data_IF_571849646912
#
_entry.id   IF_571849646912
#
_cell.length_a   1.000
_cell.length_b   1.000
_cell.length_c   1.000
_cell.angle_alpha   90.00
_cell.angle_beta   90.00
_cell.angle_gamma   90.00
#
_symmetry.space_group_name_H-M   'P 1'
#
loop_
_entity.id
_entity.type
_entity.pdbx_description
1 polymer ?
#
# COMPACT_ATOMS: atom_id res chain seq x y z
N UNK A 1 67.34 -10.01 38.66
CA UNK A 1 66.45 -10.42 38.44
C UNK A 1 66.14 -11.59 38.38
N UNK A 2 64.98 -12.39 38.90
CA UNK A 2 64.73 -14.01 39.10
C UNK A 2 64.01 -14.11 37.89
N UNK A 3 64.31 -14.60 36.50
CA UNK A 3 64.30 -14.98 35.45
C UNK A 3 63.24 -16.01 35.79
N UNK A 4 63.50 -16.86 36.63
CA UNK A 4 62.74 -18.04 36.55
C UNK A 4 61.59 -18.64 37.07
N UNK A 5 61.29 -16.81 37.49
CA UNK A 5 59.29 -16.54 37.59
C UNK A 5 58.55 -16.14 36.74
N UNK A 6 59.33 -15.24 36.18
CA UNK A 6 58.75 -14.84 34.32
C UNK A 6 58.85 -15.51 33.88
N UNK A 7 59.14 -16.59 33.67
CA UNK A 7 59.00 -18.00 32.55
C UNK A 7 57.66 -18.89 33.03
N UNK A 8 57.66 -18.48 34.27
CA UNK A 8 56.45 -19.25 35.14
C UNK A 8 55.48 -18.85 34.75
N UNK A 9 55.20 -17.20 35.41
CA UNK A 9 54.10 -16.44 35.07
C UNK A 9 53.81 -16.07 33.21
N UNK A 10 54.42 -16.16 32.76
CA UNK A 10 54.37 -16.31 31.35
C UNK A 10 53.97 -17.57 31.08
N UNK A 11 54.19 -18.71 30.98
CA UNK A 11 53.38 -19.55 30.96
C UNK A 11 52.05 -20.05 31.14
N UNK A 12 51.93 -19.44 32.43
CA UNK A 12 50.58 -19.85 33.15
C UNK A 12 49.29 -19.07 32.53
N UNK A 13 50.18 -17.18 32.01
CA UNK A 13 49.35 -16.64 31.32
C UNK A 13 49.26 -16.87 29.92
N UNK A 14 50.20 -17.51 28.99
CA UNK A 14 49.51 -18.49 27.85
C UNK A 14 48.40 -19.70 27.88
N UNK A 15 48.34 -20.54 29.35
CA UNK A 15 47.25 -21.27 29.43
C UNK A 15 46.27 -20.52 29.96
N UNK A 16 45.98 -19.39 30.27
CA UNK A 16 44.53 -19.26 30.69
C UNK A 16 44.14 -18.25 29.53
N UNK A 17 45.14 -17.83 28.35
CA UNK A 17 44.63 -17.13 27.10
C UNK A 17 44.40 -18.49 26.49
N UNK A 18 44.26 -19.74 26.29
CA UNK A 18 43.70 -20.58 25.92
C UNK A 18 42.39 -21.59 26.39
N UNK A 19 42.19 -21.26 27.95
CA UNK A 19 40.57 -21.74 28.14
C UNK A 19 39.18 -20.31 27.58
N UNK A 20 40.46 -19.07 27.78
CA UNK A 20 38.99 -18.46 26.99
C UNK A 20 38.00 -18.10 26.16
N UNK A 21 38.71 -19.19 25.09
CA UNK A 21 37.75 -19.49 23.85
C UNK A 21 37.33 -20.68 23.69
N UNK A 22 36.65 -21.30 24.62
CA UNK A 22 35.55 -22.48 24.87
C UNK A 22 33.94 -21.88 25.12
N UNK A 23 33.69 -21.09 24.22
CA UNK A 23 32.12 -20.38 24.44
C UNK A 23 31.90 -21.20 23.00
N UNK A 24 31.08 -22.45 23.70
CA UNK A 24 29.81 -23.38 23.23
C UNK A 24 28.87 -22.58 23.45
N UNK A 25 28.64 -21.08 23.33
CA UNK A 25 27.59 -20.63 23.39
C UNK A 25 27.00 -20.17 22.02
N UNK A 26 26.60 -21.09 21.03
CA UNK A 26 25.86 -21.07 19.97
C UNK A 26 25.12 -19.79 20.26
N UNK A 27 24.85 -18.79 20.07
CA UNK A 27 24.31 -17.69 19.80
C UNK A 27 22.57 -17.97 19.50
N UNK A 28 22.45 -18.98 18.60
CA UNK A 28 20.66 -19.54 18.61
C UNK A 28 20.93 -21.42 18.67
N UNK A 29 20.08 -21.72 19.82
CA UNK A 29 19.20 -22.69 20.19
C UNK A 29 18.94 -23.89 18.83
N UNK A 30 18.89 -23.20 17.55
CA UNK A 30 18.49 -23.68 16.26
C UNK A 30 19.67 -23.31 15.15
N UNK A 31 19.42 -24.32 14.18
CA UNK A 31 20.32 -24.35 12.98
C UNK A 31 19.60 -23.66 11.83
N UNK A 32 21.00 -22.77 11.21
CA UNK A 32 20.11 -21.66 10.12
C UNK A 32 19.09 -22.71 9.36
N UNK A 33 19.33 -23.76 8.84
CA UNK A 33 18.73 -24.91 8.44
C UNK A 33 17.18 -24.97 8.72
N UNK A 34 17.02 -25.32 10.27
CA UNK A 34 16.24 -25.72 10.83
C UNK A 34 15.17 -24.29 11.38
N UNK A 35 16.33 -23.21 11.06
CA UNK A 35 14.99 -21.98 11.60
C UNK A 35 14.62 -21.34 10.51
N UNK A 36 15.03 -21.89 8.78
CA UNK A 36 14.55 -21.63 7.79
C UNK A 36 13.52 -22.56 7.05
N UNK A 37 13.50 -23.77 7.69
CA UNK A 37 12.50 -24.31 7.04
C UNK A 37 11.36 -24.02 8.09
N UNK A 38 11.53 -23.91 9.29
CA UNK A 38 10.28 -23.30 10.35
C UNK A 38 9.59 -22.12 9.79
N UNK A 39 10.47 -21.26 9.54
CA UNK A 39 9.72 -19.98 8.72
C UNK A 39 8.89 -19.72 7.29
N UNK A 40 9.69 -21.39 6.79
CA UNK A 40 8.98 -21.54 5.31
C UNK A 40 7.61 -22.23 5.59
N UNK A 41 7.55 -23.15 6.57
CA UNK A 41 6.13 -23.97 6.93
C UNK A 41 5.08 -22.79 8.03
N UNK A 42 5.59 -22.29 8.78
CA UNK A 42 4.95 -21.13 9.36
C UNK A 42 4.08 -20.27 8.58
N UNK A 43 4.71 -19.78 7.54
CA UNK A 43 4.25 -18.56 6.55
C UNK A 43 2.98 -19.87 5.44
N UNK A 44 3.05 -20.30 5.04
CA UNK A 44 2.55 -21.70 4.59
C UNK A 44 1.41 -21.78 5.28
N UNK A 45 1.59 -22.23 6.30
CA UNK A 45 0.23 -22.30 7.68
C UNK A 45 -0.17 -21.17 7.83
N UNK A 46 0.20 -20.27 7.78
CA UNK A 46 -1.03 -18.78 8.10
C UNK A 46 -1.63 -18.60 7.06
N UNK A 47 -0.69 -18.82 5.72
CA UNK A 47 -1.55 -18.46 4.26
C UNK A 47 -2.73 -19.31 3.90
N UNK A 48 -2.66 -20.90 4.67
CA UNK A 48 -4.12 -21.83 4.24
C UNK A 48 -5.14 -21.41 5.59
N UNK A 49 -4.11 -21.11 6.65
CA UNK A 49 -5.44 -20.79 8.21
C UNK A 49 -6.22 -20.39 7.64
N UNK A 50 -6.05 -19.12 6.89
CA UNK A 50 -7.14 -18.34 6.34
C UNK A 50 -8.41 -19.33 5.77
N UNK A 51 -9.34 -19.68 6.47
CA UNK A 51 -10.40 -20.65 5.71
C UNK A 51 -11.03 -20.12 4.52
N UNK A 52 -10.97 -18.52 4.91
CA UNK A 52 -12.15 -18.00 4.11
C UNK A 52 -11.56 -17.16 2.97
N UNK A 53 -9.55 -17.13 2.52
CA UNK A 53 -9.04 -16.63 1.91
C UNK A 53 -9.08 -14.90 2.62
N UNK A 54 -7.85 -14.41 1.57
CA UNK A 54 -7.37 -13.06 1.78
C UNK A 54 -7.28 -11.63 0.77
N UNK A 55 -8.33 -10.88 1.60
CA UNK A 55 -7.99 -9.52 0.63
C UNK A 55 -6.36 -9.00 0.42
N UNK A 56 -6.18 -9.15 -0.75
CA UNK A 56 -4.81 -8.66 -1.33
C UNK A 56 -4.96 -7.42 -1.90
N UNK A 57 -4.40 -5.82 -1.30
CA UNK A 57 -3.70 -5.16 -2.25
C UNK A 57 -2.47 -4.93 -2.47
N UNK A 58 -2.20 -4.78 -4.25
CA UNK A 58 -1.12 -4.39 -4.31
C UNK A 58 -1.24 -3.46 -5.36
N UNK A 59 0.11 -2.74 -5.11
CA UNK A 59 0.64 -1.48 -5.31
C UNK A 59 1.99 -1.75 -5.99
N UNK A 60 2.40 -2.20 -7.44
CA UNK A 60 3.65 -2.40 -8.35
C UNK A 60 4.71 -1.32 -7.57
N UNK A 61 4.30 -0.19 -8.37
CA UNK A 61 5.21 1.07 -8.22
C UNK A 61 4.59 2.26 -8.11
N UNK A 62 4.71 2.42 -6.86
CA UNK A 62 3.97 3.04 -5.87
C UNK A 62 4.90 4.15 -6.20
N UNK A 63 4.92 5.77 -6.42
CA UNK A 63 5.47 6.62 -5.84
C UNK A 63 4.80 7.45 -4.59
N UNK A 64 5.39 7.51 -3.42
CA UNK A 64 4.83 7.92 -2.08
C UNK A 64 4.85 9.07 -2.19
N UNK A 65 5.64 9.91 -2.69
CA UNK A 65 5.91 11.35 -2.53
C UNK A 65 5.68 12.38 -3.74
N UNK A 66 4.66 11.68 -4.81
CA UNK A 66 4.54 12.07 -5.69
C UNK A 66 3.26 13.00 -5.58
N UNK A 67 3.14 14.55 -5.93
CA UNK A 67 2.02 15.31 -5.71
C UNK A 67 1.42 15.09 -4.36
N UNK A 68 2.60 15.03 -3.31
CA UNK A 68 2.47 14.90 -1.93
C UNK A 68 2.61 15.82 -0.96
N UNK A 69 2.64 17.55 -1.76
CA UNK A 69 3.20 18.41 -1.07
C UNK A 69 1.94 19.54 -1.38
N UNK A 70 1.03 20.08 -0.76
CA UNK A 70 0.02 21.23 -1.03
C UNK A 70 0.76 22.35 -1.31
N UNK A 71 2.08 22.89 -1.28
CA UNK A 71 3.04 24.08 -1.67
C UNK A 71 3.08 23.85 -2.87
N UNK A 72 3.71 22.91 -3.20
CA UNK A 72 4.34 22.36 -4.51
C UNK A 72 3.64 23.25 -5.75
N UNK A 73 4.25 23.93 -6.37
CA UNK A 73 3.83 24.20 -7.81
C UNK A 73 4.15 23.36 -8.86
N UNK A 74 2.78 23.41 -9.27
CA UNK A 74 2.22 22.68 -10.55
C UNK A 74 2.17 23.41 -11.54
N UNK A 75 3.20 23.20 -12.85
CA UNK A 75 2.77 24.00 -14.15
C UNK A 75 1.46 23.48 -14.56
N UNK A 76 0.81 23.96 -15.49
CA UNK A 76 -0.28 23.60 -16.28
C UNK A 76 0.05 22.27 -17.38
N UNK A 77 1.15 22.23 -17.64
CA UNK A 77 1.74 21.00 -18.27
C UNK A 77 2.38 19.97 -17.54
N UNK A 78 2.86 20.79 -15.86
CA UNK A 78 3.88 19.79 -15.36
C UNK A 78 3.38 18.56 -14.77
N UNK A 79 1.97 18.48 -14.90
CA UNK A 79 1.42 17.09 -14.65
C UNK A 79 1.23 16.02 -15.22
N UNK A 80 1.18 16.41 -17.07
CA UNK A 80 0.79 15.39 -17.97
C UNK A 80 2.15 14.64 -18.28
N UNK A 81 1.64 13.12 -18.03
CA UNK A 81 2.63 11.72 -17.99
C UNK A 81 3.64 12.28 -17.22
N UNK A 82 3.06 12.79 -15.69
CA UNK A 82 3.79 12.65 -14.62
C UNK A 82 3.17 11.60 -13.82
N UNK A 83 2.22 11.23 -14.06
CA UNK A 83 1.40 10.25 -12.79
C UNK A 83 2.29 8.99 -12.48
N UNK A 84 1.70 8.91 -11.17
CA UNK A 84 1.97 7.47 -10.59
C UNK A 84 1.14 6.22 -10.92
N UNK A 85 1.72 5.51 -9.86
CA UNK A 85 0.85 4.24 -10.09
C UNK A 85 0.01 4.20 -8.94
N UNK A 86 -1.70 3.69 -9.10
CA UNK A 86 -2.42 3.07 -8.31
C UNK A 86 -1.97 1.54 -7.84
N UNK A 87 -3.39 0.89 -7.23
CA UNK A 87 -2.81 -0.43 -7.20
C UNK A 87 -4.41 -1.01 -7.32
N UNK A 88 -4.54 -2.97 -7.24
CA UNK A 88 -5.08 -3.49 -7.65
C UNK A 88 -6.03 -4.10 -6.50
N UNK A 89 -7.23 -4.77 -6.37
CA UNK A 89 -7.70 -5.46 -5.20
C UNK A 89 -7.64 -7.31 -6.09
N UNK A 90 -7.55 -8.10 -4.56
CA UNK A 90 -7.81 -9.29 -4.91
C UNK A 90 -7.65 -10.36 -3.88
N UNK A 91 -8.72 -11.14 -4.33
CA UNK A 91 -8.60 -11.94 -3.32
C UNK A 91 -8.33 -13.04 -3.51
N UNK A 92 -7.58 -13.83 -2.64
CA UNK A 92 -7.15 -14.97 -2.70
C UNK A 92 -7.15 -16.32 -1.44
N UNK A 93 -7.33 -17.30 -2.32
CA UNK A 93 -7.49 -18.46 -1.17
C UNK A 93 -6.42 -18.99 -1.45
N UNK A 94 -5.75 -20.12 -0.59
CA UNK A 94 -4.28 -20.92 -0.74
C UNK A 94 -4.92 -21.81 -0.24
N UNK A 95 -4.83 -22.66 -0.41
CA UNK A 95 -4.84 -24.30 -0.50
C UNK A 95 -3.35 -25.34 0.18
N UNK A 96 -3.54 -26.57 0.90
CA UNK A 96 -2.28 -27.36 1.40
C UNK A 96 -1.54 -28.28 0.22
N UNK A 97 -2.11 -28.08 -1.30
CA UNK A 97 -1.60 -28.60 -1.94
C UNK A 97 -0.91 -27.77 -2.97
N UNK A 98 -0.52 -26.55 -2.36
CA UNK A 98 0.28 -25.28 -3.34
C UNK A 98 -0.08 -25.04 -4.19
N UNK A 99 -1.99 -25.03 -4.38
CA UNK A 99 -2.66 -24.29 -5.19
C UNK A 99 -3.34 -23.00 -4.66
N UNK A 100 -3.79 -21.42 -4.88
CA UNK A 100 -4.04 -20.57 -4.84
C UNK A 100 -5.37 -20.51 -5.95
N UNK A 101 -6.58 -19.84 -5.35
CA UNK A 101 -7.64 -19.82 -6.09
C UNK A 101 -7.68 -18.34 -6.19
N UNK A 102 -7.30 -16.85 -7.24
CA UNK A 102 -7.15 -15.76 -7.50
C UNK A 102 -8.90 -15.48 -7.48
N UNK A 103 -8.97 -14.29 -7.62
CA UNK A 103 -9.88 -12.90 -8.69
C UNK A 103 -9.94 -11.93 -8.15
N UNK A 104 -9.82 -10.99 -9.07
CA UNK A 104 -9.40 -9.44 -9.23
C UNK A 104 -10.06 -8.65 -9.49
N UNK A 105 -10.03 -7.70 -9.60
CA UNK A 105 -10.79 -6.28 -9.65
C UNK A 105 -10.92 -5.76 -11.23
N UNK A 106 -9.99 -6.60 -11.63
CA UNK A 106 -9.83 -5.50 -13.12
C UNK A 106 -11.65 -5.39 -14.03
N UNK A 107 -12.29 -6.25 -14.00
CA UNK A 107 -13.45 -6.29 -14.74
C UNK A 107 -14.93 -7.20 -13.68
N UNK A 108 -16.01 -6.64 -14.41
CA UNK A 108 -16.68 -7.67 -13.60
C UNK A 108 -16.32 -8.94 -13.93
N UNK A 109 -16.27 -9.29 -15.09
CA UNK A 109 -16.28 -10.99 -15.48
C UNK A 109 -14.73 -11.69 -13.96
N UNK A 110 -13.53 -11.15 -13.89
CA UNK A 110 -12.29 -11.22 -13.18
C UNK A 110 -13.07 -10.62 -11.50
N UNK A 111 -13.71 -10.63 -11.29
CA UNK A 111 -14.76 -10.29 -10.02
C UNK A 111 -15.31 -11.56 -9.60
N UNK A 112 -15.47 -12.45 -10.60
CA UNK A 112 -16.81 -13.71 -10.14
C UNK A 112 -15.26 -15.16 -10.71
N UNK A 113 -15.50 -15.19 -11.56
CA UNK A 113 -14.23 -16.13 -11.97
C UNK A 113 -12.65 -16.14 -11.31
N UNK A 114 -13.09 -17.77 -10.26
CA UNK A 114 -11.54 -17.62 -9.64
C UNK A 114 -10.58 -18.42 -11.26
N UNK A 115 -9.51 -18.10 -10.32
CA UNK A 115 -8.30 -18.20 -11.50
C UNK A 115 -7.54 -19.06 -10.33
N UNK A 116 -7.49 -20.57 -10.53
CA UNK A 116 -6.65 -21.51 -9.90
C UNK A 116 -5.08 -21.31 -10.22
N UNK A 117 -3.91 -21.67 -9.69
CA UNK A 117 -2.81 -21.35 -9.80
C UNK A 117 -1.87 -21.76 -8.85
N UNK A 118 -0.55 -21.91 -9.06
CA UNK A 118 0.38 -22.91 -7.98
C UNK A 118 0.85 -21.62 -7.44
N UNK A 119 1.46 -21.78 -6.20
CA UNK A 119 1.84 -20.92 -5.00
C UNK A 119 3.63 -21.59 -4.91
N UNK A 120 4.74 -21.28 -4.18
CA UNK A 120 5.00 -21.87 -3.54
C UNK A 120 5.87 -20.88 -2.21
N UNK A 121 5.85 -21.30 -1.73
CA UNK A 121 6.68 -20.71 0.08
C UNK A 121 8.18 -21.33 0.12
N UNK A 122 9.15 -20.42 -0.22
CA UNK A 122 10.78 -21.17 -0.37
C UNK A 122 11.73 -19.44 0.70
N UNK A 123 13.10 -20.03 0.68
CA UNK A 123 13.81 -19.54 1.42
C UNK A 123 14.68 -18.80 0.27
N UNK A 124 14.55 -17.50 0.28
CA UNK A 124 15.64 -16.64 -0.08
C UNK A 124 16.34 -15.91 0.97
N UNK A 125 17.06 -14.50 0.39
CA UNK A 125 17.14 -13.37 1.22
C UNK A 125 16.44 -13.44 2.78
N UNK A 126 15.00 -13.67 2.45
CA UNK A 126 13.80 -13.68 3.67
C UNK A 126 13.07 -14.65 3.06
N UNK A 127 12.00 -14.96 3.50
CA UNK A 127 10.76 -16.34 3.23
C UNK A 127 10.05 -15.12 2.70
N UNK A 128 10.37 -16.02 1.32
CA UNK A 128 9.20 -15.72 -0.04
C UNK A 128 8.38 -16.70 -0.52
N UNK A 129 7.12 -15.45 -0.90
CA UNK A 129 5.78 -16.29 -1.63
C UNK A 129 6.20 -16.36 -3.31
N UNK A 130 5.96 -17.46 -3.71
CA UNK A 130 6.09 -16.91 -5.21
C UNK A 130 4.71 -17.36 -6.21
N UNK A 131 4.24 -17.21 -6.65
CA UNK A 131 3.62 -17.77 -7.95
C UNK A 131 3.98 -18.22 -9.09
N UNK A 132 3.89 -19.13 -9.42
CA UNK A 132 4.44 -19.62 -10.22
C UNK A 132 4.09 -20.45 -11.18
N UNK A 133 2.75 -20.39 -11.42
CA UNK A 133 1.97 -20.19 -12.73
C UNK A 133 1.08 -19.40 -12.85
N UNK A 134 0.62 -19.33 -14.31
CA UNK A 134 0.25 -17.71 -14.23
C UNK A 134 -1.48 -17.45 -13.66
N UNK A 135 -1.92 -16.28 -13.32
CA UNK A 135 -2.64 -15.86 -12.52
C UNK A 135 -3.05 -14.32 -13.26
N UNK A 136 -4.20 -13.73 -12.38
CA UNK A 136 -4.18 -12.34 -12.40
C UNK A 136 -3.21 -11.20 -12.27
N UNK A 137 -2.02 -11.68 -10.99
CA UNK A 137 -1.31 -11.01 -10.54
C UNK A 137 -0.07 -10.89 -11.44
N UNK A 138 -0.19 -11.96 -12.59
CA UNK A 138 0.68 -11.80 -13.71
C UNK A 138 0.16 -10.69 -14.45
N UNK A 139 -0.59 -10.25 -14.93
CA UNK A 139 -1.12 -8.89 -15.31
C UNK A 139 -0.45 -8.04 -15.53
N UNK A 140 -0.06 -8.11 -14.20
CA UNK A 140 0.43 -6.31 -13.76
C UNK A 140 2.56 -6.94 -13.70
N UNK A 141 2.80 -7.87 -14.43
CA UNK A 141 4.35 -8.40 -14.53
C UNK A 141 4.90 -7.84 -15.46
N UNK A 142 4.86 -6.60 -16.09
CA UNK A 142 5.57 -5.90 -17.42
C UNK A 142 6.40 -4.71 -17.20
N UNK A 143 6.88 -4.38 -18.07
CA UNK A 143 7.60 -3.04 -17.90
C UNK A 143 6.70 -1.60 -17.56
N UNK A 144 5.23 -2.01 -17.94
CA UNK A 144 4.95 -0.58 -17.56
C UNK A 144 4.29 -0.76 -16.45
N UNK A 145 4.05 -1.46 -15.39
CA UNK A 145 3.49 -1.58 -14.29
C UNK A 145 4.61 -2.10 -12.94
N UNK A 146 5.82 -2.68 -13.38
CA UNK A 146 6.78 -3.17 -13.04
C UNK A 146 6.10 -3.90 -11.78
N UNK A 147 5.03 -4.86 -11.92
CA UNK A 147 4.33 -5.72 -10.90
C UNK A 147 5.59 -6.58 -10.87
N UNK A 148 6.09 -8.05 -9.89
CA UNK A 148 6.32 -9.03 -9.74
C UNK A 148 5.78 -10.26 -9.22
N UNK A 149 5.94 -11.38 -9.46
CA UNK A 149 5.21 -12.39 -8.96
C UNK A 149 6.21 -13.41 -7.42
N UNK A 150 7.24 -12.79 -7.23
CA UNK A 150 8.02 -12.72 -5.90
C UNK A 150 7.91 -12.11 -4.83
N UNK A 151 7.29 -12.44 -3.66
CA UNK A 151 7.23 -11.52 -2.59
C UNK A 151 7.85 -11.93 -1.26
N UNK A 152 9.08 -11.18 -0.85
CA UNK A 152 9.60 -11.21 0.69
C UNK A 152 8.59 -11.08 1.54
N UNK A 153 8.52 -12.12 2.65
CA UNK A 153 7.25 -11.66 3.97
C UNK A 153 8.36 -10.87 4.73
N UNK A 154 7.11 -9.89 5.34
CA UNK A 154 8.15 -8.57 6.14
C UNK A 154 7.93 -9.21 7.67
N UNK A 155 6.25 -9.79 7.82
CA UNK A 155 5.71 -9.90 8.68
C UNK A 155 4.61 -9.52 9.01
N UNK A 156 3.83 -9.15 9.94
CA UNK A 156 2.86 -8.58 10.33
C UNK A 156 2.82 -7.02 10.59
N UNK A 157 1.90 -6.30 10.03
CA UNK A 157 1.38 -5.02 10.63
C UNK A 157 0.94 -5.02 12.18
N UNK A 158 0.09 -4.00 12.43
CA UNK A 158 -0.68 -3.72 14.16
C UNK A 158 -1.76 -4.19 13.72
N UNK A 159 -2.31 -4.29 12.71
CA UNK A 159 -3.73 -4.96 12.32
C UNK A 159 -3.68 -6.33 11.92
N UNK A 160 -2.42 -7.13 11.89
CA UNK A 160 -2.15 -8.37 11.74
C UNK A 160 -2.30 -8.77 10.94
N UNK A 161 -2.77 -8.42 9.99
CA UNK A 161 -2.31 -8.45 8.00
C UNK A 161 -0.86 -8.65 7.70
N UNK A 162 -0.71 -9.47 6.83
CA UNK A 162 0.70 -9.72 5.93
C UNK A 162 0.98 -8.56 5.39
N UNK A 163 2.16 -8.09 5.71
CA UNK A 163 3.01 -7.62 4.70
C UNK A 163 4.71 -8.03 4.13
N UNK A 164 4.30 -7.72 2.88
CA UNK A 164 5.62 -8.56 1.82
C UNK A 164 5.81 -7.09 0.51
N UNK A 165 6.82 -7.68 0.45
CA UNK A 165 7.93 -5.94 -0.28
C UNK A 165 8.24 -7.31 -2.04
N UNK A 166 8.79 -6.71 -2.70
CA UNK A 166 9.42 -7.31 -3.65
C UNK A 166 11.02 -6.94 -3.41
N UNK A 167 11.82 -7.46 -4.33
CA UNK A 167 13.32 -7.29 -3.97
C UNK A 167 13.50 -6.29 -5.03
N UNK A 168 12.72 -5.70 -5.92
CA UNK A 168 13.45 -4.77 -6.67
C UNK A 168 13.25 -3.36 -6.59
N UNK A 169 12.97 -2.87 -5.10
CA UNK A 169 13.46 -1.24 -4.72
C UNK A 169 14.06 -2.00 -2.67
N UNK A 170 15.04 -1.01 -2.78
CA UNK A 170 15.69 -1.02 -1.64
C UNK A 170 15.24 0.56 -0.85
N UNK A 171 14.51 1.10 -1.73
CA UNK A 171 14.13 2.52 -0.49
C UNK A 171 12.29 1.78 -0.28
N UNK A 172 11.76 2.30 1.05
CA UNK A 172 10.55 2.29 1.88
C UNK A 172 9.66 2.59 0.53
N UNK A 173 8.31 1.95 0.87
CA UNK A 173 6.90 2.71 0.00
C UNK A 173 7.50 3.21 -1.38
N UNK A 174 8.12 2.51 -2.28
CA UNK A 174 7.86 1.72 -3.73
C UNK A 174 6.91 1.03 -3.79
N UNK A 175 6.48 0.23 -3.17
CA UNK A 175 5.15 -1.10 -3.37
C UNK A 175 4.76 -0.92 -2.16
N UNK A 176 3.48 -1.83 -2.02
CA UNK A 176 2.98 -1.76 -1.12
C UNK A 176 2.18 -2.93 -1.25
N UNK A 177 2.48 -4.30 -0.56
CA UNK A 177 1.76 -5.92 -0.66
C UNK A 177 0.89 -5.98 0.52
N UNK A 178 -0.21 -6.36 0.58
CA UNK A 178 -0.93 -6.35 2.27
C UNK A 178 -1.93 -7.59 2.44
N UNK A 179 -1.96 -8.06 2.59
CA UNK A 179 -2.64 -9.30 3.05
C UNK A 179 -3.55 -9.35 4.21
N UNK A 180 -5.02 -8.62 4.29
CA UNK A 180 -5.93 -9.02 4.91
C UNK A 180 -7.10 -10.04 4.89
N UNK A 181 -7.03 -10.89 6.59
CA UNK A 181 -7.70 -11.95 6.58
C UNK A 181 -9.46 -12.04 6.23
N UNK A 182 -9.49 -12.62 5.47
CA UNK A 182 -11.41 -12.42 5.09
C UNK A 182 -12.13 -13.54 6.61
N UNK A 183 -13.13 -12.31 7.21
CA UNK A 183 -14.01 -13.08 7.89
C UNK A 183 -15.06 -13.86 7.80
N UNK A 184 -14.99 -14.12 6.57
CA UNK A 184 -16.55 -14.77 5.97
C UNK A 184 -16.00 -15.62 4.38
N UNK A 185 -17.34 -16.68 4.05
CA UNK A 185 -17.06 -16.95 2.80
C UNK A 185 -17.80 -16.44 2.05
N UNK A 186 -18.54 -15.37 2.19
CA UNK A 186 -19.30 -14.31 1.27
C UNK A 186 -18.63 -13.76 0.75
N UNK A 187 -17.67 -12.72 1.79
CA UNK A 187 -16.95 -12.00 1.29
C UNK A 187 -15.60 -12.19 0.27
N UNK A 188 -15.28 -13.79 0.53
CA UNK A 188 -14.26 -14.32 -0.63
C UNK A 188 -14.93 -13.79 -2.36
N UNK A 189 -16.39 -13.66 -2.52
CA UNK A 189 -16.88 -12.87 -4.08
C UNK A 189 -16.81 -11.39 -3.70
N UNK A 190 -17.09 -10.96 -2.37
CA UNK A 190 -18.20 -9.63 -2.42
C UNK A 190 -17.20 -8.63 -2.18
N UNK A 191 -16.11 -8.98 -2.08
CA UNK A 191 -15.43 -8.37 -1.55
C UNK A 191 -14.41 -7.64 -2.99
N UNK A 192 -14.11 -8.13 -3.84
CA UNK A 192 -13.15 -7.94 -5.18
C UNK A 192 -14.53 -7.07 -6.08
N UNK A 193 -15.79 -7.79 -5.81
CA UNK A 193 -16.74 -7.31 -6.63
C UNK A 193 -17.07 -5.53 -5.90
N UNK A 194 -17.41 -5.62 -4.67
CA UNK A 194 -17.33 -4.41 -4.38
C UNK A 194 -15.98 -3.29 -4.05
N UNK A 195 -14.53 -3.49 -4.34
CA UNK A 195 -13.98 -2.69 -5.02
C UNK A 195 -14.28 -2.26 -6.19
N UNK A 196 -14.03 -3.46 -7.17
CA UNK A 196 -14.62 -3.19 -8.76
C UNK A 196 -15.63 -2.40 -8.74
N UNK A 197 -16.86 -2.43 -8.28
CA UNK A 197 -17.71 -1.79 -8.24
C UNK A 197 -17.43 -0.02 -8.11
N UNK A 198 -16.92 -0.13 -6.41
CA UNK A 198 -16.39 1.72 -5.89
C UNK A 198 -15.25 2.43 -6.73
N UNK A 199 -14.44 1.34 -7.57
CA UNK A 199 -13.25 1.92 -8.57
C UNK A 199 -13.51 2.17 -9.63
N UNK A 200 -14.87 1.55 -10.32
CA UNK A 200 -15.66 1.59 -11.33
C UNK A 200 -16.38 3.13 -11.06
N UNK A 201 -17.04 3.10 -10.35
CA UNK A 201 -17.99 4.82 -9.84
C UNK A 201 -17.17 5.51 -9.94
N UNK A 202 -16.01 5.85 -8.78
CA UNK A 202 -14.95 6.54 -9.13
C UNK A 202 -14.73 7.16 -10.30
N UNK A 203 -13.90 5.85 -11.35
CA UNK A 203 -13.27 6.07 -12.36
C UNK A 203 -14.60 6.70 -13.55
N UNK A 204 -15.92 6.65 -13.00
CA UNK A 204 -17.01 7.28 -13.90
C UNK A 204 -17.53 8.75 -13.25
N UNK A 205 -16.98 9.19 -12.54
CA UNK A 205 -16.99 10.56 -11.50
C UNK A 205 -16.78 11.67 -12.95
N UNK A 206 -17.31 12.38 -13.20
CA UNK A 206 -16.94 13.28 -14.30
C UNK A 206 -15.95 14.37 -14.04
N UNK A 207 -16.35 15.50 -12.89
CA UNK A 207 -15.26 16.10 -12.27
C UNK A 207 -15.16 15.81 -10.82
N UNK A 208 -14.27 15.00 -10.59
CA UNK A 208 -13.93 14.82 -9.21
C UNK A 208 -13.08 15.44 -8.08
N UNK A 209 -13.94 15.98 -7.13
CA UNK A 209 -13.10 17.20 -6.83
C UNK A 209 -12.78 16.82 -4.65
N UNK A 210 -11.77 17.52 -4.32
CA UNK A 210 -11.66 16.72 -3.19
C UNK A 210 -11.83 18.15 -1.98
N UNK A 211 -12.81 18.27 -1.45
CA UNK A 211 -12.94 18.77 -0.15
C UNK A 211 -11.95 18.47 1.56
N UNK A 212 -11.47 18.67 2.07
CA UNK A 212 -10.64 18.88 3.21
C UNK A 212 -10.55 19.55 4.52
N UNK A 213 -11.76 19.51 5.52
CA UNK A 213 -12.15 20.55 5.83
C UNK A 213 -12.47 19.95 7.75
N UNK A 214 -12.68 20.59 8.77
CA UNK A 214 -13.04 20.14 9.94
C UNK A 214 -14.20 21.36 10.70
N UNK A 215 -15.07 21.27 10.54
CA UNK A 215 -16.99 22.31 11.27
C UNK A 215 -16.37 22.97 9.91
N UNK A 216 -16.13 23.99 10.22
CA UNK A 216 -16.29 25.37 9.26
C UNK A 216 -15.47 25.81 8.46
N UNK A 217 -13.82 25.30 8.77
CA UNK A 217 -12.67 25.52 8.48
C UNK A 217 -12.75 24.69 7.31
N UNK A 218 -12.58 25.36 6.16
CA UNK A 218 -11.54 24.17 5.02
C UNK A 218 -10.69 24.75 4.98
N UNK A 219 -9.46 23.70 4.59
CA UNK A 219 -8.18 23.23 4.55
C UNK A 219 -7.26 23.08 3.38
N UNK A 220 -8.40 22.67 2.52
CA UNK A 220 -7.93 22.40 1.00
C UNK A 220 -9.41 22.23 0.32
N UNK A 221 -9.45 22.62 -0.78
CA UNK A 221 -10.62 22.30 -2.00
C UNK A 221 -10.34 22.47 -3.24
N UNK A 222 -10.22 21.42 -3.98
CA UNK A 222 -9.94 21.30 -5.28
C UNK A 222 -10.95 22.41 -5.93
N UNK A 223 -10.44 23.10 -7.30
CA UNK A 223 -11.38 23.72 -8.14
C UNK A 223 -11.21 23.59 -9.43
N UNK A 224 -10.40 22.62 -10.34
CA UNK A 224 -9.58 22.51 -11.34
C UNK A 224 -10.43 21.04 -11.91
N UNK A 225 -11.34 21.24 -13.31
CA UNK A 225 -11.53 20.02 -13.57
C UNK A 225 -10.56 19.39 -14.87
N UNK A 226 -10.12 18.46 -14.04
CA UNK A 226 -9.19 17.51 -15.17
C UNK A 226 -9.43 17.04 -15.82
N UNK A 227 -10.39 15.92 -15.89
CA UNK A 227 -11.16 15.15 -16.38
C UNK A 227 -11.57 15.78 -17.89
N UNK A 228 -11.50 16.55 -18.14
CA UNK A 228 -12.55 17.41 -19.54
C UNK A 228 -12.09 16.23 -20.48
N UNK A 229 -13.25 15.83 -21.28
CA UNK A 229 -13.05 15.33 -22.28
C UNK A 229 -13.12 15.86 -23.67
N UNK A 230 -11.92 16.27 -24.15
CA UNK A 230 -11.24 17.08 -25.07
C UNK A 230 -10.68 16.34 -25.83
N UNK A 231 -10.03 16.33 -26.95
CA UNK A 231 -8.79 15.75 -27.81
C UNK A 231 -7.92 16.03 -27.27
N UNK A 232 -7.56 17.36 -27.01
CA UNK A 232 -5.60 17.50 -26.39
C UNK A 232 -5.92 16.55 -25.41
N UNK A 233 -6.95 16.44 -24.24
CA UNK A 233 -6.81 15.92 -22.83
C UNK A 233 -6.81 13.98 -22.93
N UNK A 234 -7.60 13.56 -23.79
CA UNK A 234 -7.59 12.05 -24.40
C UNK A 234 -6.17 11.58 -23.56
N UNK A 235 -4.72 11.88 -23.98
CA UNK A 235 -3.57 10.60 -23.39
C UNK A 235 -3.57 11.34 -21.54
N UNK A 236 -4.01 12.43 -21.37
CA UNK A 236 -3.95 12.15 -19.59
C UNK A 236 -4.95 11.11 -19.51
N UNK A 237 -6.46 11.68 -20.20
CA UNK A 237 -7.68 10.56 -19.52
C UNK A 237 -7.12 9.16 -19.50
N UNK A 238 -6.69 8.48 -20.20
CA UNK A 238 -6.05 6.83 -20.90
C UNK A 238 -4.97 7.29 -19.63
N UNK A 239 -3.80 7.66 -19.28
CA UNK A 239 -3.52 7.72 -18.41
C UNK A 239 -3.93 7.70 -16.95
N UNK A 240 -4.54 8.68 -16.53
CA UNK A 240 -5.19 8.21 -15.10
C UNK A 240 -5.97 7.18 -15.18
N UNK A 241 -6.47 6.66 -16.10
CA UNK A 241 -7.65 5.49 -15.70
C UNK A 241 -6.44 4.49 -16.19
N UNK A 242 -5.26 4.10 -16.66
CA UNK A 242 -4.71 3.18 -16.94
C UNK A 242 -3.89 3.08 -15.79
N UNK A 243 -3.41 3.84 -15.26
CA UNK A 243 -2.68 4.34 -13.96
C UNK A 243 -3.15 4.05 -12.76
N UNK A 244 -4.25 3.89 -13.06
CA UNK A 244 -5.05 4.49 -11.20
C UNK A 244 -4.25 5.51 -10.18
N UNK A 245 -4.12 6.66 -10.84
CA UNK A 245 -3.82 7.76 -10.40
C UNK A 245 -4.62 8.90 -10.59
N UNK A 246 -5.17 9.54 -9.91
CA UNK A 246 -5.95 10.67 -9.95
C UNK A 246 -5.19 12.08 -9.20
N UNK A 247 -5.59 13.37 -9.58
CA UNK A 247 -4.61 14.85 -8.76
C UNK A 247 -5.56 15.71 -8.64
N UNK A 248 -5.85 16.15 -7.51
CA UNK A 248 -6.73 17.05 -7.46
C UNK A 248 -5.94 18.31 -6.82
N UNK A 249 -6.17 19.34 -8.29
CA UNK A 249 -5.77 20.51 -8.23
C UNK A 249 -6.43 21.61 -7.60
N UNK A 250 -5.73 22.55 -7.25
CA UNK A 250 -6.21 24.00 -6.82
C UNK A 250 -5.70 25.32 -7.11
N UNK A 251 -6.34 26.17 -7.74
CA UNK A 251 -5.60 27.28 -8.42
C UNK A 251 -5.29 28.33 -7.16
N UNK A 252 -4.05 28.26 -7.35
CA UNK A 252 -3.60 29.01 -6.05
C UNK A 252 -3.25 30.44 -6.62
N UNK A 253 -3.41 30.27 -7.61
CA UNK A 253 -3.29 32.13 -8.85
C UNK A 253 -3.92 32.24 -10.05
N UNK A 254 -4.72 32.63 -10.04
CA UNK A 254 -6.09 33.22 -11.38
C UNK A 254 -5.05 33.66 -12.36
N UNK A 255 -5.32 33.36 -13.30
CA UNK A 255 -4.52 33.84 -14.42
C UNK A 255 -5.46 35.52 -14.65
N UNK A 256 -4.87 36.78 -14.64
CA UNK A 256 -5.52 38.07 -14.84
C UNK A 256 -6.61 38.00 -16.76
N UNK A 257 -5.84 37.05 -16.93
CA UNK A 257 -6.77 36.94 -18.68
C UNK A 257 -8.13 36.05 -18.16
N UNK A 258 -9.70 36.51 -18.23
CA UNK A 258 -10.60 35.77 -18.34
C UNK A 258 -10.49 34.41 -18.92
N UNK A 259 -10.70 33.28 -18.32
CA UNK A 259 -10.87 31.90 -19.27
C UNK A 259 -9.67 31.30 -20.11
N UNK A 260 -8.56 32.05 -19.35
CA UNK A 260 -7.00 31.66 -19.25
C UNK A 260 -6.95 30.52 -17.97
N UNK A 261 -5.68 29.19 -18.26
CA UNK A 261 -5.98 28.11 -16.68
C UNK A 261 -5.00 28.87 -16.17
N UNK A 262 -5.02 28.39 -14.94
CA UNK A 262 -4.67 28.91 -13.74
C UNK A 262 -3.30 29.59 -13.75
N UNK A 263 -2.32 30.48 -13.23
CA UNK A 263 -1.20 30.89 -13.82
C UNK A 263 -0.24 29.94 -12.60
N UNK A 264 -0.39 29.69 -11.32
CA UNK A 264 -0.12 28.76 -10.46
C UNK A 264 -1.14 27.91 -9.55
N UNK A 265 -0.85 26.53 -9.94
CA UNK A 265 -1.84 25.79 -9.60
C UNK A 265 -0.72 24.65 -8.30
N UNK A 266 -1.60 24.48 -6.97
CA UNK A 266 -0.90 22.97 -6.66
C UNK A 266 -1.98 22.06 -6.20
N UNK A 267 -1.24 20.61 -6.18
CA UNK A 267 -2.70 19.77 -6.01
C UNK A 267 -1.59 18.60 -4.58
N UNK A 268 -3.22 17.37 -4.42
CA UNK A 268 -2.63 16.53 -4.09
C UNK A 268 -3.21 15.58 -4.49
N UNK A 269 -2.34 14.45 -4.82
CA UNK A 269 -1.97 13.49 -6.14
C UNK A 269 -2.10 12.30 -5.12
N UNK A 270 -2.22 10.56 -5.36
CA UNK A 270 -2.36 9.55 -5.50
C UNK A 270 -2.95 8.70 -5.99
N UNK A 271 -2.29 7.19 -6.01
CA UNK A 271 -2.33 5.98 -6.55
C UNK A 271 -3.61 5.21 -5.61
N UNK A 272 -4.55 5.14 -6.70
CA UNK A 272 -5.83 4.48 -6.02
C UNK A 272 -5.80 3.15 -6.48
N UNK A 273 -6.69 2.21 -5.29
CA UNK A 273 -7.42 1.28 -5.57
C UNK A 273 -9.02 1.00 -5.08
N UNK A 274 -9.83 0.27 -5.25
CA UNK A 274 -10.73 0.00 -5.14
C UNK A 274 -10.74 -0.85 -3.54
N UNK A 275 -11.49 -0.70 -2.75
CA UNK A 275 -12.34 -1.56 -1.42
C UNK A 275 -13.52 -1.69 -1.50
N UNK A 276 -14.00 -2.95 -0.79
CA UNK A 276 -14.84 -3.05 -0.36
C UNK A 276 -15.80 -2.25 0.20
N UNK A 277 -15.70 -1.16 0.96
CA UNK A 277 -15.83 -0.02 1.51
C UNK A 277 -15.83 1.51 0.60
N UNK A 278 -15.25 1.10 0.22
CA UNK A 278 -14.67 2.27 -0.84
C UNK A 278 -13.61 2.21 -1.97
N UNK A 279 -12.87 3.54 -1.98
CA UNK A 279 -11.51 4.13 -2.77
C UNK A 279 -10.55 4.12 -1.19
N UNK A 280 -9.30 3.28 -1.68
CA UNK A 280 -8.05 3.46 -0.82
C UNK A 280 -6.82 4.60 -1.34
N UNK A 281 -6.07 5.34 -1.12
CA UNK A 281 -4.83 6.26 -1.63
C UNK A 281 -3.75 5.62 -1.03
N UNK A 282 -3.25 4.43 -1.24
CA UNK A 282 -2.19 4.34 -0.28
C UNK A 282 -1.21 4.97 0.44
N UNK A 283 -0.99 5.77 -0.48
CA UNK A 283 0.66 6.63 -0.39
C UNK A 283 -0.58 7.81 0.96
N UNK A 284 -1.63 7.74 0.39
CA UNK A 284 -2.18 8.67 0.83
C UNK A 284 -2.36 9.97 0.30
N UNK A 285 -3.85 10.97 0.43
CA UNK A 285 -3.60 12.20 -0.18
C UNK A 285 -3.28 13.09 1.63
N UNK A 286 -2.02 13.91 1.26
CA UNK A 286 -1.66 14.19 2.17
C UNK A 286 -1.55 15.77 2.20
N UNK A 287 -2.52 16.46 3.21
CA UNK A 287 -2.47 17.77 3.02
C UNK A 287 -1.16 18.48 4.22
N UNK A 288 -0.56 17.08 5.34
CA UNK A 288 0.56 17.82 6.30
C UNK A 288 1.16 16.90 6.68
N UNK A 289 2.20 16.42 7.24
CA UNK A 289 2.42 15.22 8.26
C UNK A 289 1.57 14.43 9.11
N UNK A 290 0.39 15.09 9.43
CA UNK A 290 -0.39 14.63 10.01
C UNK A 290 -1.49 14.19 9.49
N UNK A 291 -1.85 15.10 8.65
CA UNK A 291 -3.30 15.18 7.66
C UNK A 291 -3.63 14.12 6.38
N UNK A 292 -3.36 13.05 6.89
CA UNK A 292 -3.39 11.83 5.40
C UNK A 292 -4.26 11.01 5.26
N UNK A 293 -5.16 11.26 4.21
CA UNK A 293 -6.20 10.45 4.05
C UNK A 293 -6.18 9.44 3.18
N UNK A 294 -5.86 8.37 3.82
CA UNK A 294 -5.75 7.09 3.06
C UNK A 294 -6.80 5.96 2.38
N UNK A 295 -8.25 6.04 3.40
CA UNK A 295 -8.97 4.90 3.23
C UNK A 295 -10.85 5.73 3.23
N UNK A 296 -10.98 6.17 1.82
CA UNK A 296 -12.36 7.08 2.10
C UNK A 296 -13.72 5.57 1.50
N UNK A 297 -14.33 6.11 2.88
CA UNK A 297 -15.86 5.10 2.12
C UNK A 297 -16.44 5.49 1.18
N UNK A 298 -17.61 4.52 0.48
CA UNK A 298 -18.89 5.53 -0.18
C UNK A 298 -19.76 5.51 0.60
N UNK A 299 -19.88 6.96 0.60
CA UNK A 299 -21.10 7.56 1.22
C UNK A 299 -22.31 8.23 0.18
N UNK A 300 -23.50 6.85 -0.26
CA UNK A 300 -23.79 7.33 -1.21
C UNK A 300 -23.21 7.45 -2.69
N UNK A 301 -23.30 8.92 -3.11
CA UNK A 301 -22.35 9.64 -4.63
C UNK A 301 -20.95 10.35 -3.99
N UNK A 302 -20.51 9.91 -2.71
CA UNK A 302 -19.46 10.69 -2.38
C UNK A 302 -18.51 9.63 -1.83
N UNK A 303 -17.22 9.66 -1.58
CA UNK A 303 -16.22 8.62 -1.08
C UNK A 303 -16.28 9.78 0.30
N UNK A 304 -15.75 9.37 1.78
CA UNK A 304 -15.32 9.73 2.66
C UNK A 304 -14.70 9.12 3.46
N UNK A 305 -13.71 10.06 3.93
CA UNK A 305 -12.41 9.83 5.08
C UNK A 305 -12.67 10.73 6.06
N UNK A 306 -12.96 9.86 7.34
CA UNK A 306 -12.73 10.94 8.47
C UNK A 306 -11.48 10.19 9.41
N UNK A 307 -10.60 10.93 10.12
CA UNK A 307 -9.39 10.50 10.85
C UNK A 307 -9.95 10.84 12.09
N UNK A 308 -9.82 9.55 12.94
CA UNK A 308 -9.27 9.48 14.20
C UNK A 308 -8.40 9.69 14.99
N UNK A 309 -7.91 10.07 16.09
CA UNK A 309 -7.07 9.89 17.19
C UNK A 309 -6.99 8.36 17.68
N UNK A 310 -5.85 7.80 17.44
CA UNK A 310 -5.84 6.16 18.27
C UNK A 310 -3.97 6.58 18.68
N UNK A 311 -3.76 5.78 20.06
CA UNK A 311 -2.71 5.87 20.45
C UNK A 311 -1.90 4.31 20.11
N UNK A 312 -0.89 4.61 19.84
CA UNK A 312 -0.09 3.35 19.54
C UNK A 312 0.69 2.56 20.60
N UNK A 313 0.31 1.96 21.33
CA UNK A 313 1.22 1.48 22.55
C UNK A 313 2.85 0.73 22.35
N UNK A 314 3.21 0.18 21.19
CA UNK A 314 4.40 -0.26 20.79
C UNK A 314 5.04 0.82 20.36
N UNK A 315 4.29 2.06 19.42
CA UNK A 315 5.53 3.15 19.40
C UNK A 315 5.42 4.22 20.34
N UNK A 316 4.82 4.18 21.47
CA UNK A 316 3.84 5.13 21.95
C UNK A 316 3.64 6.40 21.85
N UNK A 317 3.27 6.82 20.50
CA UNK A 317 2.51 7.93 20.06
C UNK A 317 1.25 7.96 19.29
N UNK A 318 0.51 9.45 19.37
CA UNK A 318 -0.53 9.27 18.35
C UNK A 318 -0.60 9.06 17.39
N UNK A 319 -1.59 8.29 16.63
CA UNK A 319 -1.54 8.75 15.35
C UNK A 319 -2.90 9.44 14.55
N UNK A 320 -3.03 9.73 13.42
CA UNK A 320 -4.56 9.85 12.81
C UNK A 320 -4.78 8.88 11.83
N UNK A 321 -5.87 8.64 11.88
CA UNK A 321 -6.16 7.14 10.88
C UNK A 321 -8.28 7.05 10.53
N UNK A 322 -8.01 6.01 9.60
CA UNK A 322 -9.05 6.33 9.00
C UNK A 322 -10.14 5.54 9.71
N UNK A 323 -11.09 6.25 10.69
CA UNK A 323 -12.28 6.28 11.38
C UNK A 323 -12.51 4.57 11.23
N UNK A 324 -12.94 4.03 10.03
CA UNK A 324 -13.59 2.69 9.42
C UNK A 324 -12.87 1.44 9.90
N UNK A 325 -11.49 2.03 9.94
CA UNK A 325 -10.21 1.00 10.01
C UNK A 325 -10.29 0.90 11.35
N UNK A 326 -10.58 1.68 12.87
CA UNK A 326 -10.59 2.49 13.64
C UNK A 326 -11.55 2.84 14.19
N UNK A 327 -12.84 2.38 14.66
CA UNK A 327 -13.81 2.65 15.04
C UNK A 327 -13.82 3.01 16.60
N UNK A 328 -13.11 2.84 17.57
CA UNK A 328 -12.88 2.72 18.62
C UNK A 328 -12.03 4.28 19.12
N UNK A 329 -11.16 5.17 18.00
CA UNK A 329 -10.38 6.15 17.99
C UNK A 329 -11.22 7.46 18.21
N UNK A 330 -10.59 8.25 19.17
CA UNK A 330 -11.25 9.63 19.21
C UNK A 330 -11.54 10.30 18.22
N UNK A 331 -12.75 11.07 18.35
CA UNK A 331 -13.41 11.95 16.98
C UNK A 331 -12.29 13.11 17.10
N UNK A 332 -12.21 13.65 15.68
CA UNK A 332 -10.65 14.45 15.19
C UNK A 332 -11.75 15.84 15.08
N UNK A 333 -13.01 15.03 13.86
CA UNK A 333 -13.81 16.21 13.00
C UNK A 333 -13.05 16.51 11.77
N UNK A 334 -11.70 15.73 11.59
CA UNK A 334 -10.99 15.92 9.87
C UNK A 334 -11.48 15.18 9.45
N UNK A 335 -12.51 15.71 8.15
CA UNK A 335 -12.57 15.20 7.02
C UNK A 335 -12.44 15.47 5.70
N UNK A 336 -12.31 14.50 4.95
CA UNK A 336 -11.57 14.63 3.33
C UNK A 336 -13.03 13.78 2.64
N UNK A 337 -13.59 14.75 1.77
CA UNK A 337 -14.76 14.21 0.75
C UNK A 337 -14.41 14.75 -0.63
N UNK A 338 -14.74 13.61 -1.24
CA UNK A 338 -14.64 13.28 -2.60
C UNK A 338 -15.67 13.37 -3.20
N UNK A 339 -16.47 14.40 -4.00
CA UNK A 339 -17.67 13.88 -4.62
C UNK A 339 -17.52 14.53 -6.28
N UNK A 340 -18.27 14.50 -7.27
CA UNK A 340 -18.46 14.81 -8.38
C UNK A 340 -18.88 15.98 -8.42
N UNK A 341 -18.06 16.88 -9.05
CA UNK A 341 -18.56 18.83 -9.17
C UNK A 341 -19.64 18.79 -10.42
N UNK A 342 -20.91 19.52 -10.62
CA UNK A 342 -21.22 19.52 -11.73
C UNK A 342 -20.03 20.44 -12.57
N UNK A 343 -20.59 20.24 -13.72
CA UNK A 343 -19.53 20.53 -15.06
C UNK A 343 -20.21 21.93 -15.15
N UNK A 344 -19.93 23.26 -15.24
CA UNK A 344 -20.58 24.36 -15.90
C UNK A 344 -20.09 24.84 -17.09
#
# INVERSE_FOLDING_TARGET
>A
MNYRNLFRYGFVLAVALLTACSSDDDAFDKSPSQRSSESITALKDELVSASHGWRVLYFPKTDSLLFSNPSELISQNGFRGRYGYGGDCFTMKFNADNTVEMRADFTDQTTTEAQKSEYLVSRNSYTQLSFITYNYLHRLVNDRFAGASDFLYMGKNEDGDLVFRTAAYLQPAREYIVFTKLKSAEETTATVRKAYKNRDFFEQMINPQLLIHRGGRTYFRSDIYVKRNVETNQALLKEIKEKRYYLFLFTQKKNPIPDYPAKEMTGLGSGYSGTEHGITFRAGLRYDSNMIFFDFQREGNRFVAELVSVYDPLLRHTRLVSKHLHPEGEPTGLKAEIYDAPVE
#
